data_IF_678146241435
#
_entry.id   IF_678146241435
#
_cell.length_a   1.000
_cell.length_b   1.000
_cell.length_c   1.000
_cell.angle_alpha   90.00
_cell.angle_beta   90.00
_cell.angle_gamma   90.00
#
_symmetry.space_group_name_H-M   'P 1'
#
loop_
_entity.id
_entity.type
_entity.pdbx_description
1 polymer ?
#
# COMPACT_ATOMS: atom_id res chain seq x y z
N UNK A 1 -23.64 -21.02 27.61
CA UNK A 1 -24.50 -20.39 28.40
C UNK A 1 -24.59 -19.52 26.94
N UNK A 2 -25.54 -19.58 26.08
CA UNK A 2 -25.86 -18.80 25.03
C UNK A 2 -26.51 -17.35 25.57
N UNK A 3 -25.69 -16.16 25.85
CA UNK A 3 -26.70 -15.01 26.71
C UNK A 3 -27.61 -14.40 25.83
N UNK A 4 -28.70 -14.58 26.44
CA UNK A 4 -29.65 -13.86 25.64
C UNK A 4 -29.58 -12.13 25.42
N UNK A 5 -29.45 -12.12 24.26
CA UNK A 5 -29.19 -11.38 23.78
C UNK A 5 -30.33 -9.91 23.86
N UNK A 6 -30.22 -8.89 24.71
CA UNK A 6 -31.21 -7.99 24.87
C UNK A 6 -31.73 -7.45 23.35
N UNK A 7 -33.12 -7.52 23.24
CA UNK A 7 -33.13 -6.88 21.64
C UNK A 7 -32.63 -5.18 21.95
N UNK A 8 -32.45 -4.72 23.04
CA UNK A 8 -31.80 -3.42 22.70
C UNK A 8 -30.70 -3.23 22.44
N UNK A 9 -30.10 -4.21 22.64
CA UNK A 9 -28.33 -4.61 22.26
C UNK A 9 -28.09 -4.94 20.93
N UNK A 10 -29.00 -5.76 20.23
CA UNK A 10 -29.19 -6.30 18.85
C UNK A 10 -29.18 -4.55 18.24
N UNK A 11 -30.10 -4.21 18.50
CA UNK A 11 -30.89 -3.05 17.97
C UNK A 11 -29.60 -1.84 17.52
N UNK A 12 -28.93 -1.59 18.45
CA UNK A 12 -27.87 -0.20 18.81
C UNK A 12 -26.85 -0.95 18.28
N UNK A 13 -25.88 -2.26 17.91
CA UNK A 13 -25.05 -2.83 17.04
C UNK A 13 -25.69 -2.80 15.90
N UNK A 14 -26.45 -3.08 15.37
CA UNK A 14 -27.08 -2.89 13.79
C UNK A 14 -26.94 -1.52 13.41
N UNK A 15 -27.37 -0.34 14.42
CA UNK A 15 -27.81 0.99 14.18
C UNK A 15 -25.68 1.36 13.82
N UNK A 16 -25.14 0.67 14.75
CA UNK A 16 -23.57 1.41 15.20
C UNK A 16 -23.20 0.52 13.69
N UNK A 17 -23.46 -0.51 13.50
CA UNK A 17 -22.85 -1.01 12.32
C UNK A 17 -23.20 -0.69 11.31
N UNK A 18 -24.64 0.24 10.88
CA UNK A 18 -24.99 0.70 9.32
C UNK A 18 -24.35 2.21 9.79
N UNK A 19 -24.40 2.92 10.84
CA UNK A 19 -23.37 4.40 10.75
C UNK A 19 -22.30 3.93 10.06
N UNK A 20 -21.21 3.28 10.66
CA UNK A 20 -19.80 2.97 10.34
C UNK A 20 -19.80 2.31 9.05
N UNK A 21 -20.59 2.08 8.53
CA UNK A 21 -21.10 1.07 7.06
C UNK A 21 -21.22 3.02 5.84
N UNK A 22 -21.82 3.54 6.52
CA UNK A 22 -22.24 4.75 6.02
C UNK A 22 -21.28 5.73 5.99
N UNK A 23 -20.80 5.75 6.77
CA UNK A 23 -19.67 6.51 7.09
C UNK A 23 -17.83 6.13 6.41
N UNK A 24 -17.97 4.84 6.08
CA UNK A 24 -16.87 4.65 5.35
C UNK A 24 -17.17 4.36 4.02
N UNK A 25 -18.22 3.96 3.75
CA UNK A 25 -18.66 3.61 2.28
C UNK A 25 -18.99 4.65 1.51
N UNK A 26 -19.72 5.56 2.55
CA UNK A 26 -20.40 7.10 1.48
C UNK A 26 -18.99 7.68 1.08
N UNK A 27 -18.13 8.44 1.37
CA UNK A 27 -16.55 9.07 0.32
C UNK A 27 -16.84 7.82 -0.38
N UNK A 28 -16.19 6.73 -0.80
CA UNK A 28 -16.46 5.98 -1.82
C UNK A 28 -16.93 5.68 -2.78
N UNK A 29 -18.67 5.55 -2.51
CA UNK A 29 -20.04 6.14 -3.28
C UNK A 29 -19.90 7.61 -3.87
N UNK A 30 -19.49 8.22 -3.14
CA UNK A 30 -19.27 9.79 -3.56
C UNK A 30 -19.05 9.95 -4.44
N UNK A 31 -17.17 9.31 -4.57
CA UNK A 31 -16.37 9.68 -5.84
C UNK A 31 -16.69 8.42 -7.54
N UNK A 32 -17.23 7.25 -6.76
CA UNK A 32 -17.67 6.34 -7.87
C UNK A 32 -19.42 7.38 -8.32
N UNK A 33 -20.02 7.77 -8.06
CA UNK A 33 -21.22 8.93 -8.50
C UNK A 33 -20.60 10.11 -9.20
N UNK A 34 -19.27 10.81 -8.69
CA UNK A 34 -19.03 12.05 -9.27
C UNK A 34 -18.15 11.70 -10.90
N UNK A 35 -17.65 10.64 -10.36
CA UNK A 35 -16.63 9.64 -11.84
C UNK A 35 -17.41 9.59 -13.19
N UNK A 36 -19.46 9.18 -12.66
CA UNK A 36 -20.06 8.88 -13.64
C UNK A 36 -20.78 10.26 -13.71
N UNK A 37 -20.71 11.20 -13.44
CA UNK A 37 -21.44 12.87 -13.29
C UNK A 37 -20.99 13.70 -14.45
N UNK A 38 -22.04 13.82 -15.54
CA UNK A 38 -21.16 15.55 -16.30
C UNK A 38 -20.78 16.45 -15.64
N UNK A 39 -19.56 16.73 -16.76
CA UNK A 39 -19.04 17.94 -15.83
C UNK A 39 -19.85 19.07 -15.81
N UNK A 40 -20.31 19.48 -16.37
CA UNK A 40 -21.93 20.61 -16.10
C UNK A 40 -22.44 20.46 -15.44
N UNK A 41 -23.02 19.11 -14.40
CA UNK A 41 -22.96 19.47 -13.04
C UNK A 41 -22.78 18.88 -11.81
N UNK A 42 -21.53 18.71 -11.97
CA UNK A 42 -20.71 18.29 -10.80
C UNK A 42 -20.47 19.18 -9.73
N UNK A 43 -20.13 20.51 -10.05
CA UNK A 43 -20.86 21.43 -8.53
C UNK A 43 -21.86 22.35 -9.64
N UNK A 44 -23.09 22.25 -9.21
CA UNK A 44 -23.96 23.18 -10.10
C UNK A 44 -24.56 23.33 -8.82
N UNK A 45 -24.84 24.40 -8.50
CA UNK A 45 -25.77 24.80 -7.72
C UNK A 45 -26.81 25.95 -8.38
N UNK A 46 -28.32 25.16 -7.88
CA UNK A 46 -28.14 24.18 -6.68
C UNK A 46 -27.56 22.82 -6.85
N UNK A 47 -27.37 21.85 -6.11
CA UNK A 47 -27.24 20.77 -6.45
C UNK A 47 -28.00 20.04 -7.04
N UNK A 48 -27.60 19.53 -8.53
CA UNK A 48 -28.77 18.86 -9.26
C UNK A 48 -28.22 17.06 -8.66
N UNK A 49 -29.57 16.49 -8.11
CA UNK A 49 -29.45 15.04 -7.55
C UNK A 49 -29.59 13.99 -8.79
N UNK A 50 -30.04 14.50 -9.39
CA UNK A 50 -31.14 13.50 -10.70
C UNK A 50 -29.86 13.83 -11.85
N UNK A 51 -29.32 13.19 -12.54
CA UNK A 51 -28.33 13.40 -13.36
C UNK A 51 -29.03 12.25 -14.58
N UNK A 52 -28.18 12.65 -16.10
CA UNK A 52 -27.81 11.16 -16.91
C UNK A 52 -26.68 10.75 -16.65
N UNK A 53 -26.21 9.30 -16.00
CA UNK A 53 -24.96 8.87 -15.95
C UNK A 53 -24.52 9.16 -17.24
N UNK A 54 -22.93 9.22 -17.26
CA UNK A 54 -22.21 9.56 -18.41
C UNK A 54 -20.98 8.45 -18.04
N UNK A 55 -20.17 7.54 -18.99
CA UNK A 55 -18.61 7.17 -18.85
C UNK A 55 -17.83 8.05 -19.25
N UNK A 56 -17.86 8.96 -19.91
CA UNK A 56 -17.11 9.71 -20.53
C UNK A 56 -15.39 10.28 -19.65
N UNK A 57 -15.57 10.49 -18.42
CA UNK A 57 -14.29 10.87 -17.38
C UNK A 57 -13.79 9.10 -17.35
N UNK A 58 -14.70 8.29 -17.37
CA UNK A 58 -14.26 6.97 -17.15
C UNK A 58 -13.85 6.48 -18.63
N UNK A 59 -13.77 6.56 -19.79
CA UNK A 59 -13.28 6.73 -21.21
C UNK A 59 -12.21 7.35 -21.09
N UNK A 60 -12.27 8.74 -20.71
CA UNK A 60 -11.12 9.75 -21.37
C UNK A 60 -9.63 8.68 -20.01
N UNK A 61 -10.17 8.36 -18.68
CA UNK A 61 -9.07 8.30 -17.78
C UNK A 61 -8.17 7.05 -18.64
N UNK A 62 -8.98 6.27 -18.80
CA UNK A 62 -8.97 4.96 -19.40
C UNK A 62 -8.08 4.58 -20.60
N UNK A 63 -8.81 4.79 -21.73
CA UNK A 63 -8.73 4.51 -23.27
C UNK A 63 -8.02 6.05 -23.95
N UNK A 64 -8.10 7.25 -23.45
CA UNK A 64 -7.54 8.27 -24.56
C UNK A 64 -5.76 8.75 -24.27
N UNK A 65 -5.20 8.55 -25.17
CA UNK A 65 -3.67 8.72 -25.50
C UNK A 65 -3.56 9.65 -24.55
N UNK A 66 -2.37 9.29 -23.77
CA UNK A 66 -1.35 10.09 -23.21
C UNK A 66 -1.68 10.11 -21.68
N UNK A 67 -3.44 10.36 -21.34
CA UNK A 67 -3.90 9.70 -20.24
C UNK A 67 -3.68 8.78 -19.35
N UNK A 68 -4.52 8.82 -17.98
CA UNK A 68 -3.83 7.85 -16.82
C UNK A 68 -3.73 6.12 -17.21
N UNK A 69 -4.20 5.74 -18.00
CA UNK A 69 -4.18 4.32 -18.36
C UNK A 69 -2.20 3.93 -18.02
N UNK A 70 -1.48 4.96 -19.19
CA UNK A 70 -0.85 4.56 -18.95
C UNK A 70 0.49 4.94 -17.62
N UNK A 71 -0.20 5.91 -17.22
CA UNK A 71 0.14 6.60 -15.19
C UNK A 71 0.10 5.19 -14.45
N UNK A 72 -1.18 4.64 -14.41
CA UNK A 72 -1.86 3.10 -13.69
C UNK A 72 -0.52 2.31 -13.96
N UNK A 73 -0.32 1.92 -15.38
CA UNK A 73 0.43 0.77 -15.89
C UNK A 73 1.83 1.37 -14.92
N UNK A 74 2.38 2.88 -15.16
CA UNK A 74 3.21 3.14 -14.31
C UNK A 74 3.85 2.60 -13.38
N UNK A 75 2.63 3.02 -12.22
CA UNK A 75 2.51 2.86 -11.12
C UNK A 75 2.11 1.02 -10.99
N UNK A 76 1.84 0.72 -11.48
CA UNK A 76 2.16 -0.94 -11.17
C UNK A 76 3.19 -1.66 -10.90
N UNK A 77 4.29 -0.80 -12.04
CA UNK A 77 5.96 -1.62 -13.11
C UNK A 77 6.46 -0.82 -11.26
N UNK A 78 6.37 0.66 -10.84
CA UNK A 78 6.64 0.69 -9.60
C UNK A 78 6.64 0.41 -8.63
N UNK A 79 5.23 0.10 -8.34
CA UNK A 79 4.73 -0.96 -7.10
C UNK A 79 5.07 -2.24 -7.14
N UNK A 80 5.07 -3.17 -8.15
CA UNK A 80 5.37 -4.55 -8.59
C UNK A 80 6.88 -4.31 -8.33
N UNK A 81 7.82 -3.70 -8.28
CA UNK A 81 9.27 -3.45 -8.47
C UNK A 81 9.69 -2.91 -7.29
N UNK A 82 9.02 -2.12 -6.71
CA UNK A 82 9.32 -1.80 -5.34
C UNK A 82 9.21 -2.97 -3.89
N UNK A 83 8.42 -3.62 -4.28
CA UNK A 83 7.72 -5.44 -3.73
C UNK A 83 8.96 -6.31 -4.43
N UNK A 84 9.38 -6.66 -5.12
CA UNK A 84 10.31 -7.39 -5.81
C UNK A 84 11.46 -7.65 -5.13
N UNK A 85 11.69 -5.63 -5.28
CA UNK A 85 12.91 -5.78 -4.57
C UNK A 85 13.31 -5.64 -2.72
N UNK A 86 11.93 -5.02 -2.34
CA UNK A 86 12.05 -5.07 -0.82
C UNK A 86 12.25 -6.32 -0.38
N UNK A 87 11.35 -7.41 -0.62
CA UNK A 87 11.34 -8.51 0.35
C UNK A 87 12.65 -9.47 0.07
N UNK A 88 13.53 -9.68 -0.99
CA UNK A 88 15.15 -10.15 -0.62
C UNK A 88 15.77 -9.72 0.33
N UNK A 89 15.59 -8.12 0.48
CA UNK A 89 16.58 -7.47 1.59
C UNK A 89 15.71 -7.46 3.14
N UNK A 90 14.73 -7.65 3.11
CA UNK A 90 13.38 -7.32 3.95
C UNK A 90 13.30 -8.29 5.30
N UNK A 91 13.18 -9.72 4.27
CA UNK A 91 13.23 -10.74 5.46
C UNK A 91 14.42 -11.98 5.84
N UNK A 92 15.98 -11.66 4.77
CA UNK A 92 16.49 -12.27 5.83
C UNK A 92 16.85 -11.00 6.66
N UNK A 93 17.09 -10.32 6.48
CA UNK A 93 17.14 -9.22 8.03
C UNK A 93 15.83 -8.82 8.97
N UNK A 94 14.97 -9.34 8.33
CA UNK A 94 13.82 -9.81 9.70
C UNK A 94 14.41 -10.63 10.30
N UNK A 95 14.44 -12.00 9.45
CA UNK A 95 15.41 -13.57 10.24
C UNK A 95 16.73 -13.05 11.02
N UNK A 96 17.19 -12.33 10.32
CA UNK A 96 18.50 -11.79 11.70
C UNK A 96 17.98 -11.79 12.83
N UNK A 97 17.50 -10.55 12.75
CA UNK A 97 17.11 -9.60 13.56
C UNK A 97 16.24 -10.58 14.86
N UNK A 98 15.41 -11.24 14.12
CA UNK A 98 14.61 -12.35 15.22
C UNK A 98 15.53 -13.20 15.56
N UNK A 99 16.42 -14.14 14.83
CA UNK A 99 17.18 -15.47 15.86
C UNK A 99 18.53 -15.01 16.19
N UNK A 100 19.39 -13.92 15.85
CA UNK A 100 20.79 -13.41 16.22
C UNK A 100 20.49 -12.80 17.55
N UNK A 101 21.66 -13.38 18.19
CA UNK A 101 21.90 -12.18 19.73
C UNK A 101 22.94 -11.45 18.95
N UNK A 102 22.13 -9.89 18.21
CA UNK A 102 22.86 -8.74 18.40
C UNK A 102 22.73 -7.80 19.35
N UNK A 103 24.45 -7.14 19.74
CA UNK A 103 24.36 -6.19 21.03
C UNK A 103 23.29 -5.00 20.43
N UNK A 104 23.81 -4.54 19.46
CA UNK A 104 23.48 -3.51 18.50
C UNK A 104 21.21 -3.37 17.81
N UNK A 105 20.62 -4.65 18.63
CA UNK A 105 19.36 -4.94 17.69
C UNK A 105 18.68 -3.87 18.14
N UNK A 106 18.22 -3.47 19.49
CA UNK A 106 17.28 -2.35 20.17
C UNK A 106 17.70 -1.30 19.12
N UNK A 107 19.19 -0.77 19.20
CA UNK A 107 19.52 0.39 18.41
C UNK A 107 19.19 0.62 16.87
N UNK A 108 18.95 -0.43 16.12
CA UNK A 108 19.08 -0.65 14.74
C UNK A 108 17.11 -0.82 14.67
N UNK A 109 16.54 -1.72 15.67
CA UNK A 109 15.19 -1.43 15.41
C UNK A 109 14.69 -0.16 15.93
N UNK A 110 14.99 0.78 17.13
CA UNK A 110 15.21 2.52 16.92
C UNK A 110 15.26 3.56 15.75
N UNK A 111 16.58 2.91 14.88
CA UNK A 111 16.48 3.63 13.63
C UNK A 111 15.84 3.47 12.83
N UNK A 112 15.25 2.07 12.51
CA UNK A 112 14.20 1.60 11.64
C UNK A 112 12.99 2.79 11.94
N UNK A 113 12.39 2.40 13.04
CA UNK A 113 11.30 3.41 13.62
C UNK A 113 11.49 4.70 13.30
N UNK A 114 12.48 5.03 13.80
CA UNK A 114 13.06 6.84 13.66
C UNK A 114 13.07 7.11 11.99
N UNK A 115 13.62 6.25 10.59
CA UNK A 115 13.42 6.23 9.23
C UNK A 115 11.56 6.09 9.14
N UNK A 116 10.47 5.85 9.56
CA UNK A 116 9.35 5.75 9.29
C UNK A 116 8.59 7.26 9.98
N UNK A 117 9.35 7.81 11.08
CA UNK A 117 8.85 9.01 11.92
C UNK A 117 9.54 10.09 10.71
N UNK A 118 10.43 9.66 10.16
CA UNK A 118 10.75 10.67 8.84
C UNK A 118 10.01 11.38 8.10
N UNK A 119 9.48 13.07 7.67
CA UNK A 119 8.73 13.43 6.87
C UNK A 119 9.59 13.33 5.35
N UNK A 120 8.81 11.93 4.21
CA UNK A 120 9.13 11.70 3.01
C UNK A 120 9.58 13.03 2.50
N UNK A 121 8.93 14.33 2.42
CA UNK A 121 9.32 15.27 1.76
C UNK A 121 10.86 16.17 1.97
N UNK A 122 11.63 15.96 3.61
CA UNK A 122 13.05 15.91 3.33
C UNK A 122 13.71 15.42 2.94
N UNK A 123 13.78 14.38 1.91
CA UNK A 123 14.43 13.38 0.69
C UNK A 123 14.59 13.87 -0.14
N UNK A 124 13.38 14.90 -0.67
CA UNK A 124 13.08 14.93 -1.77
C UNK A 124 13.88 15.57 -2.45
N UNK A 125 14.73 16.37 -2.48
CA UNK A 125 15.48 16.87 -3.09
C UNK A 125 17.25 16.45 -3.16
N UNK A 126 17.51 15.48 -1.93
CA UNK A 126 18.46 15.11 -1.75
C UNK A 126 18.83 13.87 -2.59
N UNK A 127 17.40 12.84 -2.33
CA UNK A 127 17.36 11.77 -3.75
C UNK A 127 16.88 12.24 -4.96
N UNK A 128 16.61 13.33 -5.36
CA UNK A 128 16.47 14.01 -6.76
C UNK A 128 18.29 14.19 -7.43
N UNK A 129 18.84 14.90 -6.45
CA UNK A 129 20.27 14.85 -6.67
C UNK A 129 21.17 14.16 -7.01
N UNK A 130 20.68 13.08 -5.96
CA UNK A 130 21.18 11.71 -6.17
C UNK A 130 20.89 10.84 -7.40
N UNK A 131 20.02 10.75 -7.64
CA UNK A 131 19.82 9.80 -8.24
C UNK A 131 19.96 10.58 -9.87
N UNK A 132 20.14 12.18 -10.22
CA UNK A 132 20.67 12.86 -11.38
C UNK A 132 22.42 12.54 -11.10
N UNK A 133 22.52 12.40 -10.06
CA UNK A 133 23.93 12.50 -10.01
C UNK A 133 24.50 10.98 -11.21
N UNK A 134 23.50 10.25 -10.83
CA UNK A 134 24.04 8.60 -10.92
C UNK A 134 23.05 8.34 -12.23
N UNK A 135 22.36 8.86 -12.81
CA UNK A 135 21.77 8.69 -14.41
C UNK A 135 20.67 8.17 -14.61
N UNK A 136 19.84 8.27 -13.22
CA UNK A 136 19.02 7.29 -12.91
C UNK A 136 17.77 8.29 -12.92
N UNK A 137 17.60 9.25 -12.67
CA UNK A 137 16.33 10.38 -12.50
C UNK A 137 15.80 10.39 -13.74
N UNK A 138 14.16 10.41 -13.91
CA UNK A 138 13.37 10.22 -14.77
C UNK A 138 13.03 8.55 -15.06
N UNK A 139 13.70 7.62 -14.66
CA UNK A 139 13.50 6.25 -14.62
C UNK A 139 12.41 5.62 -13.37
N UNK A 140 12.04 4.45 -13.90
CA UNK A 140 11.20 3.32 -13.00
C UNK A 140 12.45 3.31 -11.65
N UNK A 141 13.54 3.05 -11.81
CA UNK A 141 14.73 2.36 -11.07
C UNK A 141 14.76 3.03 -9.99
N UNK A 142 14.76 4.91 -9.93
CA UNK A 142 15.61 5.60 -9.81
C UNK A 142 13.94 5.50 -8.15
N UNK A 143 12.26 5.51 -9.03
CA UNK A 143 11.75 5.42 -8.19
C UNK A 143 11.40 4.24 -7.10
N UNK A 144 11.90 2.94 -7.27
CA UNK A 144 11.50 1.82 -7.20
C UNK A 144 13.13 1.74 -5.99
N UNK A 145 13.95 2.13 -6.16
CA UNK A 145 15.02 2.25 -5.15
C UNK A 145 15.08 3.62 -4.12
N UNK A 146 14.50 4.54 -4.22
CA UNK A 146 13.87 5.18 -2.96
C UNK A 146 12.97 5.06 -2.34
N UNK A 147 12.06 4.61 -3.28
CA UNK A 147 10.58 3.96 -2.27
C UNK A 147 11.65 2.78 -0.96
N UNK A 148 12.12 2.14 -1.07
CA UNK A 148 13.24 1.24 -0.46
C UNK A 148 13.29 2.13 1.30
N UNK A 149 13.84 3.42 1.00
CA UNK A 149 14.12 3.99 2.25
C UNK A 149 12.82 3.99 3.43
N UNK A 150 11.64 3.79 2.73
CA UNK A 150 10.30 3.75 3.66
C UNK A 150 10.13 2.16 3.97
N UNK A 151 9.77 1.53 2.80
CA UNK A 151 9.18 0.45 2.68
C UNK A 151 10.39 -1.02 3.33
N UNK A 152 11.38 -1.33 3.44
CA UNK A 152 12.17 -1.80 3.67
C UNK A 152 12.16 -1.78 5.69
N UNK A 153 12.39 -0.35 6.13
CA UNK A 153 12.25 -0.35 7.33
C UNK A 153 11.02 -1.25 7.83
N UNK A 154 9.72 -0.56 7.47
CA UNK A 154 8.39 -1.27 7.73
C UNK A 154 8.25 -3.14 7.17
N UNK A 155 9.07 -3.34 6.55
CA UNK A 155 8.73 -4.44 5.68
C UNK A 155 9.28 -5.70 6.82
N UNK A 156 10.82 -5.01 7.52
CA UNK A 156 11.28 -5.36 8.55
C UNK A 156 10.96 -5.75 9.80
N UNK A 157 10.53 -4.68 10.45
CA UNK A 157 9.58 -4.75 11.69
C UNK A 157 8.21 -5.69 11.48
N UNK A 158 7.46 -5.21 9.99
CA UNK A 158 6.48 -6.63 10.13
C UNK A 158 7.21 -7.87 10.00
N UNK A 159 7.55 -8.12 9.14
CA UNK A 159 8.07 -9.36 9.06
C UNK A 159 8.89 -10.06 10.53
N UNK A 160 9.91 -9.35 10.86
CA UNK A 160 10.24 -9.66 12.07
C UNK A 160 9.15 -10.57 13.15
N UNK A 161 7.60 -9.63 13.37
CA UNK A 161 6.79 -10.08 14.12
C UNK A 161 6.41 -11.27 13.93
N UNK A 162 6.10 -11.57 12.72
CA UNK A 162 5.72 -13.09 12.37
C UNK A 162 6.51 -14.48 12.16
N UNK A 163 8.17 -13.89 12.45
CA UNK A 163 9.19 -14.72 12.14
C UNK A 163 9.47 -15.31 14.08
N UNK A 164 9.11 -13.96 14.38
CA UNK A 164 9.23 -14.42 16.52
C UNK A 164 8.11 -15.17 17.00
N UNK A 165 7.00 -15.24 16.09
CA UNK A 165 5.94 -16.09 16.89
C UNK A 165 6.38 -17.58 16.48
N UNK A 166 7.48 -17.76 15.57
CA UNK A 166 7.55 -19.31 15.01
C UNK A 166 8.29 -19.79 16.05
N UNK A 167 8.07 -20.97 16.64
CA UNK A 167 8.62 -21.48 17.99
C UNK A 167 10.43 -21.73 17.24
N UNK A 168 11.36 -21.89 17.86
CA UNK A 168 12.88 -21.48 17.57
C UNK A 168 13.03 -23.11 17.64
N UNK A 169 12.63 -24.28 18.47
CA UNK A 169 12.85 -25.19 18.51
C UNK A 169 12.76 -26.34 17.27
N UNK A 170 11.56 -25.71 16.20
CA UNK A 170 11.94 -26.02 14.69
C UNK A 170 12.80 -26.01 14.30
N UNK A 171 13.76 -24.81 14.10
CA UNK A 171 15.06 -24.42 13.74
C UNK A 171 15.94 -25.37 13.76
N UNK A 172 15.72 -25.43 15.43
CA UNK A 172 17.01 -26.19 16.38
C UNK A 172 17.08 -27.40 15.67
N UNK A 173 16.03 -28.15 15.72
CA UNK A 173 15.62 -29.67 15.32
C UNK A 173 16.15 -29.51 13.51
N UNK A 174 15.74 -28.92 12.69
CA UNK A 174 16.86 -28.62 11.24
C UNK A 174 18.19 -28.35 11.36
N UNK A 175 18.40 -27.84 12.29
CA UNK A 175 20.05 -27.69 12.54
C UNK A 175 20.82 -28.82 12.97
N UNK A 176 20.02 -29.82 13.69
CA UNK A 176 20.47 -31.05 13.99
C UNK A 176 20.49 -31.87 13.12
N UNK A 177 19.75 -31.81 11.90
CA UNK A 177 19.83 -32.14 11.14
C UNK A 177 20.53 -32.04 9.78
N UNK A 178 21.70 -30.76 9.91
CA UNK A 178 22.60 -30.40 9.14
C UNK A 178 22.16 -29.27 8.53
N UNK A 179 20.87 -28.77 8.61
CA UNK A 179 20.44 -27.51 7.65
C UNK A 179 21.25 -26.46 7.83
N UNK A 180 21.64 -25.71 6.61
CA UNK A 180 22.37 -24.66 6.95
C UNK A 180 21.09 -23.10 6.96
N UNK A 181 21.17 -22.02 7.36
CA UNK A 181 20.57 -21.31 8.17
C UNK A 181 19.94 -20.70 7.15
N UNK A 182 20.20 -20.79 5.24
CA UNK A 182 19.50 -20.67 4.26
C UNK A 182 18.34 -21.48 4.17
N UNK A 183 18.68 -22.71 4.09
CA UNK A 183 17.85 -23.55 3.92
C UNK A 183 16.84 -23.51 5.36
N UNK A 184 16.90 -23.18 6.33
CA UNK A 184 16.04 -22.74 7.76
C UNK A 184 15.18 -22.02 6.82
N UNK A 185 15.83 -20.89 6.58
CA UNK A 185 14.46 -19.89 6.10
C UNK A 185 14.10 -19.72 5.11
N UNK A 186 14.48 -20.31 4.07
CA UNK A 186 13.38 -20.59 2.35
C UNK A 186 12.43 -21.63 2.62
N UNK A 187 13.11 -22.66 2.97
CA UNK A 187 12.08 -23.72 3.12
C UNK A 187 11.60 -24.25 4.67
N UNK A 188 11.71 -24.03 5.69
CA UNK A 188 10.75 -23.88 6.60
C UNK A 188 10.54 -22.89 7.48
N UNK A 189 10.88 -21.48 7.42
CA UNK A 189 10.76 -20.63 8.13
C UNK A 189 9.42 -19.52 6.97
N UNK A 190 9.85 -19.53 5.75
CA UNK A 190 9.21 -18.30 5.03
C UNK A 190 8.03 -19.46 4.40
N UNK A 191 7.87 -21.04 4.71
CA UNK A 191 6.06 -21.24 4.28
C UNK A 191 5.51 -21.18 5.55
N UNK A 192 6.23 -21.02 6.81
CA UNK A 192 5.33 -20.91 8.29
C UNK A 192 4.41 -19.28 8.10
N UNK A 193 5.43 -18.82 7.52
CA UNK A 193 5.21 -17.26 7.66
C UNK A 193 4.73 -16.63 6.55
N UNK A 194 4.30 -17.57 5.58
CA UNK A 194 3.09 -16.88 4.52
C UNK A 194 2.36 -15.56 4.72
N UNK A 195 1.83 -16.36 5.06
CA UNK A 195 0.40 -15.23 5.74
C UNK A 195 1.30 -13.57 6.03
N UNK A 196 2.30 -14.05 6.93
CA UNK A 196 3.01 -12.41 7.06
C UNK A 196 3.93 -11.97 6.14
N UNK A 197 4.14 -12.66 4.98
CA UNK A 197 5.15 -12.19 3.38
C UNK A 197 3.69 -11.68 2.84
N UNK A 198 2.70 -12.09 2.71
CA UNK A 198 1.54 -11.71 1.59
C UNK A 198 0.71 -10.36 2.34
N UNK A 199 0.91 -10.44 4.09
CA UNK A 199 0.35 -9.05 4.35
C UNK A 199 1.65 -8.16 3.86
N UNK A 200 2.86 -8.15 4.48
CA UNK A 200 4.20 -7.52 4.37
C UNK A 200 4.24 -6.90 2.32
N UNK A 201 3.79 -7.65 1.70
CA UNK A 201 3.89 -7.32 0.25
C UNK A 201 2.84 -6.25 -0.12
N UNK A 202 1.81 -6.56 0.29
CA UNK A 202 0.26 -6.21 0.07
C UNK A 202 0.54 -4.50 0.54
N UNK A 203 1.08 -4.17 1.68
CA UNK A 203 1.86 -3.02 2.48
C UNK A 203 2.23 -2.12 1.87
N UNK A 204 3.77 -3.07 0.95
CA UNK A 204 4.51 -2.60 0.43
C UNK A 204 3.84 -1.97 -0.83
N UNK A 205 3.17 -3.04 -1.65
CA UNK A 205 2.60 -2.50 -2.80
C UNK A 205 1.64 -1.51 -2.82
N UNK A 206 1.05 -1.30 -1.72
CA UNK A 206 -0.16 -0.12 -1.21
C UNK A 206 0.66 1.08 -1.29
N UNK A 207 1.55 1.14 -0.57
CA UNK A 207 2.28 2.29 0.05
C UNK A 207 3.16 2.73 -1.31
N UNK A 208 3.82 1.82 -2.15
CA UNK A 208 4.26 2.31 -3.53
C UNK A 208 3.43 2.98 -4.30
N UNK A 209 2.16 2.21 -4.23
CA UNK A 209 1.32 2.50 -5.56
C UNK A 209 0.91 3.99 -5.17
N UNK A 210 0.10 4.06 -3.65
CA UNK A 210 -0.42 5.59 -3.43
C UNK A 210 0.84 6.82 -3.06
N UNK A 211 2.36 6.10 -3.49
CA UNK A 211 3.00 7.46 -3.31
C UNK A 211 3.26 8.49 -4.67
N UNK A 212 2.97 9.83 -4.18
CA UNK A 212 3.04 11.06 -5.00
C UNK A 212 4.52 11.36 -5.03
N UNK A 213 4.89 11.65 -3.12
CA UNK A 213 6.39 12.27 -3.02
C UNK A 213 7.65 12.15 -3.81
N UNK A 214 7.93 11.32 -3.95
CA UNK A 214 8.74 10.98 -4.89
C UNK A 214 8.63 11.02 -6.21
N UNK A 215 7.61 10.24 -6.96
CA UNK A 215 7.69 10.79 -8.15
C UNK A 215 7.26 11.98 -8.56
N UNK A 216 6.89 12.70 -7.92
CA UNK A 216 6.56 14.02 -8.08
C UNK A 216 8.06 14.72 -8.69
N UNK A 217 9.13 14.42 -8.28
CA UNK A 217 10.67 14.57 -8.37
C UNK A 217 11.59 13.65 -9.31
N UNK A 218 11.22 12.53 -9.02
CA UNK A 218 12.07 11.72 -9.91
C UNK A 218 11.47 10.95 -11.45
N UNK A 219 10.04 10.84 -11.50
CA UNK A 219 9.53 10.77 -12.76
C UNK A 219 9.74 12.10 -13.59
N UNK A 220 9.64 11.53 -14.92
CA UNK A 220 9.24 11.83 -16.61
C UNK A 220 7.90 11.83 -17.05
N UNK A 221 7.65 12.35 -18.12
CA UNK A 221 6.75 12.17 -18.81
C UNK A 221 6.67 11.09 -18.85
N UNK A 222 7.20 10.18 -18.96
CA UNK A 222 7.24 8.80 -19.82
C UNK A 222 6.91 7.44 -18.36
N UNK A 223 7.49 8.25 -17.64
CA UNK A 223 7.43 7.74 -16.14
C UNK A 223 6.40 7.89 -15.05
N UNK A 224 5.68 9.19 -15.38
CA UNK A 224 4.84 9.41 -14.41
C UNK A 224 4.03 8.53 -14.08
N UNK A 225 3.66 9.18 -12.60
CA UNK A 225 2.34 7.73 -12.05
C UNK A 225 1.62 8.14 -11.72
N UNK A 226 0.40 7.59 -11.83
CA UNK A 226 -1.07 7.62 -11.52
C UNK A 226 -1.29 8.55 -10.85
N UNK A 227 -0.87 8.83 -9.58
CA UNK A 227 -0.78 10.32 -8.74
C UNK A 227 -0.58 11.62 -8.74
N UNK A 228 0.35 11.53 -9.85
CA UNK A 228 1.12 12.75 -10.33
C UNK A 228 0.08 12.81 -11.70
N UNK A 229 -0.15 11.93 -12.68
CA UNK A 229 -1.01 12.67 -13.66
C UNK A 229 -2.37 12.81 -13.14
N UNK A 230 -2.88 12.68 -11.91
CA UNK A 230 -4.18 13.76 -11.43
C UNK A 230 -3.68 14.85 -11.08
N UNK A 231 -2.78 15.57 -10.80
CA UNK A 231 -2.59 16.81 -11.11
C UNK A 231 -2.54 17.19 -12.33
N UNK A 232 -2.55 16.96 -13.12
CA UNK A 232 -3.00 17.48 -14.45
C UNK A 232 -4.30 18.03 -14.58
N UNK A 233 -5.07 17.41 -14.13
CA UNK A 233 -6.82 18.09 -13.72
C UNK A 233 -6.95 18.99 -13.28
N UNK A 234 -5.66 19.57 -12.44
CA UNK A 234 -6.04 20.87 -11.49
C UNK A 234 -5.30 22.38 -13.05
N UNK A 235 -6.13 22.63 -13.84
CA UNK A 235 -5.94 23.25 -14.92
C UNK A 235 -6.27 24.36 -14.53
N UNK A 236 -5.35 25.73 -14.57
CA UNK A 236 -5.27 27.13 -14.86
C UNK A 236 -6.66 27.92 -15.37
N UNK A 237 -7.73 26.79 -15.94
CA UNK A 237 -8.83 27.86 -16.31
C UNK A 237 -9.65 26.49 -15.34
N UNK A 238 -9.50 25.87 -14.72
CA UNK A 238 -10.49 25.01 -13.58
C UNK A 238 -10.37 23.69 -13.59
N UNK A 239 -11.04 23.21 -11.95
CA UNK A 239 -10.58 22.05 -11.71
C UNK A 239 -11.63 20.99 -12.53
N UNK A 240 -11.45 19.77 -13.28
CA UNK A 240 -12.55 19.06 -13.76
C UNK A 240 -12.49 18.01 -13.18
N UNK A 241 -13.34 18.20 -11.95
CA UNK A 241 -13.86 16.97 -10.94
C UNK A 241 -14.16 15.98 -10.95
N UNK A 242 -14.93 15.42 -12.04
CA UNK A 242 -14.98 14.26 -12.79
C UNK A 242 -14.09 13.25 -13.10
N UNK A 243 -12.79 13.71 -13.88
CA UNK A 243 -12.00 12.97 -14.30
C UNK A 243 -11.04 12.69 -13.18
N UNK A 244 -10.50 13.94 -11.91
CA UNK A 244 -10.52 13.73 -10.52
C UNK A 244 -11.06 12.44 -10.08
N UNK A 245 -12.19 12.25 -9.72
CA UNK A 245 -12.87 10.96 -9.59
C UNK A 245 -12.44 9.82 -9.98
N UNK A 246 -13.12 10.10 -11.31
CA UNK A 246 -12.56 8.94 -12.09
C UNK A 246 -11.04 8.25 -12.33
N UNK A 247 -10.35 9.24 -11.99
CA UNK A 247 -9.09 9.10 -12.01
C UNK A 247 -8.69 7.98 -10.31
N UNK A 248 -9.26 9.23 -9.52
CA UNK A 248 -9.90 8.24 -8.02
C UNK A 248 -9.94 6.41 -7.71
N UNK A 249 -10.89 6.49 -8.68
CA UNK A 249 -12.10 5.36 -8.65
C UNK A 249 -10.74 4.40 -9.63
N UNK A 250 -10.67 4.52 -10.44
CA UNK A 250 -9.10 3.72 -10.84
C UNK A 250 -8.00 3.21 -10.11
N UNK A 251 -7.72 4.35 -8.74
CA UNK A 251 -6.25 4.17 -8.16
C UNK A 251 -6.98 3.36 -7.14
N UNK A 252 -8.33 3.19 -6.87
CA UNK A 252 -8.55 2.69 -5.85
C UNK A 252 -8.71 0.76 -6.45
N UNK A 253 -8.75 0.77 -7.20
CA UNK A 253 -9.18 -0.68 -8.01
C UNK A 253 -7.79 -1.86 -7.59
N UNK A 254 -6.62 -1.81 -7.79
CA UNK A 254 -5.55 -2.51 -7.84
C UNK A 254 -5.61 -2.98 -5.98
N UNK A 255 -5.21 -1.80 -4.98
CA UNK A 255 -5.47 -2.07 -3.41
C UNK A 255 -6.52 -3.11 -3.13
N UNK A 256 -7.65 -2.42 -3.96
CA UNK A 256 -9.04 -3.28 -3.55
C UNK A 256 -8.59 -4.34 -3.88
N UNK A 257 -8.49 -4.96 -5.03
CA UNK A 257 -8.23 -6.27 -5.52
C UNK A 257 -7.29 -7.02 -4.99
N UNK A 258 -6.51 -6.27 -4.66
CA UNK A 258 -5.29 -6.91 -3.36
C UNK A 258 -5.67 -7.77 -2.02
N UNK A 259 -6.53 -6.53 -1.60
CA UNK A 259 -7.06 -6.69 -0.36
C UNK A 259 -8.01 -8.17 -0.28
N UNK A 260 -9.29 -7.82 -1.39
CA UNK A 260 -10.22 -8.94 -1.13
C UNK A 260 -9.43 -9.88 -2.23
N UNK A 261 -8.63 -10.53 -2.89
CA UNK A 261 -8.02 -11.70 -2.71
C UNK A 261 -6.89 -12.26 -1.60
N UNK A 262 -6.80 -11.35 -0.75
CA UNK A 262 -5.80 -11.70 0.42
C UNK A 262 -6.60 -11.28 1.54
N UNK A 263 -7.82 -11.46 1.69
CA UNK A 263 -8.15 -11.03 2.89
C UNK A 263 -7.94 -12.15 4.03
N UNK A 264 -8.01 -13.19 3.95
CA UNK A 264 -8.42 -14.47 5.00
C UNK A 264 -6.27 -14.07 5.65
N UNK A 265 -5.37 -13.44 4.50
CA UNK A 265 -4.20 -13.68 5.00
C UNK A 265 -4.14 -12.15 6.12
N UNK A 266 -5.20 -11.23 5.71
CA UNK A 266 -4.74 -9.99 6.78
C UNK A 266 -5.93 -10.47 8.38
N UNK A 267 -7.07 -11.13 8.11
CA UNK A 267 -7.56 -11.07 9.10
C UNK A 267 -7.05 -11.99 10.22
N UNK A 268 -6.07 -12.92 9.56
CA UNK A 268 -5.22 -13.97 10.14
C UNK A 268 -4.01 -12.98 10.73
N UNK A 269 -3.60 -12.26 9.97
CA UNK A 269 -2.24 -11.58 10.49
C UNK A 269 -2.04 -10.35 11.65
N UNK A 270 -3.54 -10.02 11.68
CA UNK A 270 -3.85 -8.49 12.59
C UNK A 270 -4.51 -9.63 14.12
N UNK A 271 -5.06 -11.16 13.94
CA UNK A 271 -5.33 -11.62 15.26
C UNK A 271 -4.32 -12.45 15.76
N UNK A 272 -2.89 -12.77 15.12
CA UNK A 272 -1.99 -13.28 15.69
C UNK A 272 -1.43 -12.50 16.82
N UNK A 273 -1.33 -10.66 16.42
CA UNK A 273 -1.21 -10.36 17.88
C UNK A 273 -2.02 -10.02 18.77
N UNK A 274 -2.97 -10.85 18.66
CA UNK A 274 -4.33 -9.96 19.35
C UNK A 274 -4.79 -10.98 20.79
N UNK A 275 -4.63 -12.49 20.32
CA UNK A 275 -4.57 -13.47 21.19
C UNK A 275 -3.67 -13.99 22.29
N UNK A 276 -2.76 -13.05 23.08
CA UNK A 276 -2.56 -13.65 24.28
C UNK A 276 -3.01 -14.13 25.25
N UNK A 277 -4.08 -15.05 25.49
CA UNK A 277 -4.78 -15.61 26.64
C UNK A 277 -4.72 -16.20 27.00
#
# INVERSE_FOLDING_TARGET
>A
MVGQNHPIKVIVTYVLLALTLVFFIGPILWFILLAIRPASTAFAVPPVLFFEPTLNALHHTLVDPGNNAHQARNSLVVAVGAVLLNLPFSVPAAYALSRFKMRAKKYVMLWYLGLLMAPPVAFLIPYFILMTRIGLAGTYLSMVLVLQTLTIPFSIWMMKSFIDEVPVEIEEAARVDGAKWYVILFRIIMPLVRPGLIVTSMFAFVFAWNNAAFPLVLSSQKTATLPIGTLGYFASTGVTWNFIASAAVVAMLPPMIIFLVFDKYVVRGLTFGAVKG
#
